data_IF_581644165551
#
_entry.id   IF_581644165551
#
_cell.length_a   1.000
_cell.length_b   1.000
_cell.length_c   1.000
_cell.angle_alpha   90.00
_cell.angle_beta   90.00
_cell.angle_gamma   90.00
#
_symmetry.space_group_name_H-M   'P 1'
#
loop_
_entity.id
_entity.type
_entity.pdbx_description
1 polymer ?
#
# COMPACT_ATOMS: atom_id res chain seq x y z
N UNK A 1 10.01 7.73 -23.02
CA UNK A 1 9.28 7.68 -21.44
C UNK A 1 7.91 7.34 -21.73
N UNK A 2 7.32 6.25 -21.22
CA UNK A 2 5.85 5.95 -20.80
C UNK A 2 5.05 6.91 -20.53
N UNK A 3 3.71 6.76 -20.80
CA UNK A 3 3.18 7.76 -20.28
C UNK A 3 2.59 7.29 -18.58
N UNK A 4 2.99 5.47 -18.45
CA UNK A 4 2.51 5.92 -16.35
C UNK A 4 3.94 6.26 -16.31
N UNK A 5 5.04 6.04 -16.75
CA UNK A 5 6.34 6.55 -15.81
C UNK A 5 5.99 8.21 -16.29
N UNK A 6 5.56 9.00 -16.81
CA UNK A 6 5.51 10.33 -16.56
C UNK A 6 4.30 10.94 -15.51
N UNK A 7 3.11 9.66 -15.09
CA UNK A 7 2.12 10.00 -14.56
C UNK A 7 2.28 9.76 -13.14
N UNK A 8 3.50 8.94 -12.68
CA UNK A 8 4.09 8.17 -11.36
C UNK A 8 4.96 9.51 -10.74
N UNK A 9 6.00 9.75 -11.74
CA UNK A 9 6.82 11.23 -11.29
C UNK A 9 6.12 11.86 -10.89
N UNK A 10 4.67 12.46 -11.29
CA UNK A 10 4.58 13.60 -10.91
C UNK A 10 3.60 13.40 -9.56
N UNK A 11 2.88 12.64 -9.42
CA UNK A 11 2.53 11.90 -8.01
C UNK A 11 3.52 11.77 -7.27
N UNK A 12 4.86 11.53 -7.63
CA UNK A 12 5.89 11.15 -6.80
C UNK A 12 6.12 11.82 -6.08
N UNK A 13 6.50 13.38 -7.45
CA UNK A 13 6.64 14.88 -6.40
C UNK A 13 5.95 15.73 -5.82
N UNK A 14 4.40 15.34 -6.18
CA UNK A 14 3.52 15.53 -5.72
C UNK A 14 3.55 15.29 -4.33
N UNK A 15 3.64 14.25 -3.86
CA UNK A 15 3.91 13.65 -2.20
C UNK A 15 5.15 14.09 -1.50
N UNK A 16 6.27 14.24 -2.32
CA UNK A 16 7.20 14.63 -1.57
C UNK A 16 7.32 16.38 -1.42
N UNK A 17 6.41 17.00 -2.17
CA UNK A 17 5.84 18.34 -2.57
C UNK A 17 4.88 18.42 -1.09
N UNK A 18 3.61 18.37 -1.05
CA UNK A 18 2.60 18.12 -0.84
C UNK A 18 2.70 17.02 0.55
N UNK A 19 3.31 17.63 1.70
CA UNK A 19 3.17 16.68 2.87
C UNK A 19 2.07 15.30 2.54
N UNK A 20 2.92 14.42 3.17
CA UNK A 20 1.57 13.27 3.23
C UNK A 20 0.44 13.66 4.71
N UNK A 21 -0.44 13.18 3.84
CA UNK A 21 -1.84 13.24 5.07
C UNK A 21 -1.16 12.30 6.24
N UNK A 22 -1.70 13.02 7.43
CA UNK A 22 -1.49 12.72 8.52
C UNK A 22 -1.69 10.99 8.76
N UNK A 23 -0.61 10.40 9.04
CA UNK A 23 -0.96 9.08 9.19
C UNK A 23 -0.57 8.25 8.16
N UNK A 24 -0.19 9.07 6.85
CA UNK A 24 0.34 7.96 6.22
C UNK A 24 1.90 8.93 5.55
N UNK A 25 2.79 7.61 5.11
CA UNK A 25 4.61 7.71 5.09
C UNK A 25 4.61 6.98 4.16
N UNK A 26 6.06 7.56 2.96
CA UNK A 26 6.11 6.88 1.89
C UNK A 26 7.61 6.41 2.65
N UNK A 27 7.24 4.98 3.00
CA UNK A 27 8.90 3.91 3.45
C UNK A 27 9.84 3.95 1.75
N UNK A 28 9.06 3.10 0.97
CA UNK A 28 9.50 3.36 -0.42
C UNK A 28 9.10 3.69 -1.56
N UNK A 29 10.05 4.88 -2.32
CA UNK A 29 9.31 4.70 -3.82
C UNK A 29 10.65 5.32 -5.09
N UNK A 30 11.30 4.01 -4.83
CA UNK A 30 12.81 4.44 -5.43
C UNK A 30 12.31 4.36 -7.15
N UNK A 31 11.91 3.62 -7.78
CA UNK A 31 10.82 3.20 -9.09
C UNK A 31 9.82 3.12 -9.28
N UNK A 32 9.28 3.38 -10.73
CA UNK A 32 7.97 3.38 -10.64
C UNK A 32 7.25 2.20 -11.04
N UNK A 33 7.21 0.96 -10.66
CA UNK A 33 6.78 -0.07 -10.52
C UNK A 33 6.12 -0.39 -9.15
N UNK A 34 6.62 -0.25 -7.83
CA UNK A 34 6.88 -0.83 -6.78
C UNK A 34 6.93 0.63 -5.87
N UNK A 35 6.21 0.83 -5.09
CA UNK A 35 6.03 1.63 -3.65
C UNK A 35 5.28 1.07 -2.56
N UNK A 36 6.47 1.51 -1.73
CA UNK A 36 5.46 1.07 0.09
C UNK A 36 5.28 2.35 0.78
N UNK A 37 4.33 2.36 1.41
CA UNK A 37 3.69 2.93 2.23
C UNK A 37 2.94 2.73 3.68
N UNK A 38 3.56 3.82 4.74
CA UNK A 38 2.85 3.38 5.44
C UNK A 38 1.57 3.93 6.24
N UNK A 39 0.71 3.51 6.77
CA UNK A 39 -0.62 4.00 6.93
C UNK A 39 -0.69 3.25 8.71
N UNK A 40 -1.05 4.35 9.17
CA UNK A 40 -1.30 4.79 10.45
C UNK A 40 -2.90 5.06 10.78
N UNK A 41 -3.48 4.22 11.59
CA UNK A 41 -4.97 4.37 11.83
C UNK A 41 -5.42 5.25 13.13
N UNK A 42 -5.41 6.75 12.47
CA UNK A 42 -5.92 7.86 13.45
C UNK A 42 -7.61 7.88 14.52
N UNK A 43 -7.58 7.53 15.97
CA UNK A 43 -8.66 7.87 16.25
C UNK A 43 -9.91 6.62 16.11
N UNK A 44 -10.22 6.19 17.30
CA UNK A 44 -11.94 5.67 17.59
C UNK A 44 -11.94 4.18 17.05
N UNK A 45 -10.93 3.67 16.22
CA UNK A 45 -11.19 2.37 15.61
C UNK A 45 -10.32 1.32 16.27
N UNK A 46 -10.74 0.03 16.17
CA UNK A 46 -10.07 -1.62 16.72
C UNK A 46 -8.87 -1.37 16.63
N UNK A 47 -8.40 -0.36 15.28
CA UNK A 47 -6.96 -0.15 14.86
C UNK A 47 -5.92 0.51 15.37
N UNK A 48 -6.60 1.63 15.99
CA UNK A 48 -5.74 3.40 16.40
C UNK A 48 -4.67 2.36 17.13
N UNK A 49 -4.05 3.52 16.14
CA UNK A 49 -2.15 3.05 16.86
C UNK A 49 -1.22 2.55 15.95
N UNK A 50 -2.30 1.54 15.35
CA UNK A 50 -1.20 0.15 14.88
C UNK A 50 -0.72 0.72 13.21
N UNK A 51 0.42 0.91 12.96
CA UNK A 51 0.95 0.89 11.76
C UNK A 51 0.78 -0.43 10.46
N UNK A 52 0.63 -0.11 9.54
CA UNK A 52 0.10 -1.01 8.35
C UNK A 52 1.01 -0.93 7.34
N UNK A 53 2.35 -1.66 6.63
CA UNK A 53 2.37 -1.33 5.33
C UNK A 53 1.56 -1.84 4.18
N UNK A 54 1.66 -0.68 2.86
CA UNK A 54 1.11 -0.84 1.63
C UNK A 54 2.03 -1.06 0.78
N UNK A 55 2.00 -2.36 -0.02
CA UNK A 55 2.67 -2.30 -1.27
C UNK A 55 1.87 -2.18 -2.80
N UNK A 56 2.16 -1.06 -3.49
CA UNK A 56 1.80 -0.85 -4.56
C UNK A 56 2.44 -1.69 -5.39
N UNK A 57 1.66 -1.64 -6.47
CA UNK A 57 2.51 -2.29 -7.83
C UNK A 57 1.73 -1.63 -9.03
N UNK A 58 2.67 -1.16 -10.04
CA UNK A 58 1.87 -0.24 -11.02
C UNK A 58 2.18 -0.87 -12.28
N UNK A 59 1.64 -1.72 -13.21
CA UNK A 59 1.79 -1.64 -14.30
C UNK A 59 2.05 -0.88 -15.32
N UNK A 60 2.55 -1.53 -16.95
CA UNK A 60 2.56 -0.14 -17.91
C UNK A 60 1.23 0.26 -18.14
N UNK A 61 -0.07 0.15 -17.86
CA UNK A 61 -1.38 -0.08 -18.15
C UNK A 61 -2.11 1.23 -17.21
N UNK A 62 -1.28 1.64 -15.88
CA UNK A 62 -1.43 3.00 -15.14
C UNK A 62 -1.16 3.86 -15.91
N UNK A 63 -2.51 5.32 -15.69
CA UNK A 63 -3.28 5.08 -14.55
C UNK A 63 -5.00 4.59 -15.17
N UNK A 64 -4.96 3.72 -16.19
CA UNK A 64 -5.68 3.12 -17.20
C UNK A 64 -6.28 1.94 -16.15
N UNK A 65 -5.60 1.03 -15.93
CA UNK A 65 -5.83 -0.01 -14.58
C UNK A 65 -5.50 0.45 -13.34
N UNK A 66 -5.72 0.19 -12.48
CA UNK A 66 -5.61 0.38 -10.94
C UNK A 66 -4.19 -0.74 -10.23
N UNK A 67 -3.33 0.03 -9.68
CA UNK A 67 -2.37 -0.85 -9.01
C UNK A 67 -2.72 -1.77 -8.30
N UNK A 68 -2.20 -3.34 -8.15
CA UNK A 68 -2.35 -4.06 -7.54
C UNK A 68 -1.92 -3.62 -5.93
N UNK A 69 -2.80 -3.26 -5.30
CA UNK A 69 -2.59 -3.28 -3.55
C UNK A 69 -2.22 -4.48 -2.69
N UNK A 70 -1.45 -4.38 -2.39
CA UNK A 70 -1.30 -5.50 -1.14
C UNK A 70 -0.95 -5.30 0.30
N UNK A 71 -1.19 -5.88 1.46
CA UNK A 71 -0.85 -5.21 3.02
C UNK A 71 0.85 -6.51 2.96
N UNK A 72 2.14 -5.83 3.37
CA UNK A 72 3.43 -6.25 3.51
C UNK A 72 3.00 -6.60 4.92
N UNK A 73 3.28 -8.12 4.91
CA UNK A 73 3.47 -8.86 6.28
C UNK A 73 4.83 -9.05 6.42
N UNK A 74 5.55 -8.51 7.06
CA UNK A 74 6.95 -9.08 7.44
C UNK A 74 6.84 -9.52 9.63
N UNK A 75 8.09 -9.62 9.55
CA UNK A 75 8.79 -9.02 11.17
C UNK A 75 8.15 -7.64 11.72
N UNK A 76 8.13 -6.55 10.96
CA UNK A 76 7.70 -5.54 11.67
C UNK A 76 6.31 -5.15 11.39
N UNK A 77 5.97 -5.35 9.96
CA UNK A 77 4.30 -4.85 9.94
C UNK A 77 3.34 -6.09 9.14
N UNK A 78 1.96 -6.06 10.72
CA UNK A 78 1.29 -7.21 10.73
C UNK A 78 -0.20 -6.37 9.47
N UNK A 79 -0.89 -7.46 8.64
CA UNK A 79 -1.59 -6.86 8.33
C UNK A 79 -2.98 -7.24 9.10
N UNK A 80 -4.45 -6.27 8.53
CA UNK A 80 -5.35 -5.94 9.52
C UNK A 80 -5.83 -7.14 9.80
N UNK A 81 -6.52 -7.09 10.60
CA UNK A 81 -7.96 -8.50 11.06
C UNK A 81 -8.98 -7.73 10.12
N UNK A 82 -9.57 -7.87 8.75
CA UNK A 82 -10.41 -6.84 8.23
C UNK A 82 -11.53 -8.32 7.52
N UNK A 83 -12.52 -8.11 7.16
CA UNK A 83 -13.43 -9.11 6.91
C UNK A 83 -13.54 -9.03 4.86
N UNK A 84 -13.54 -8.19 4.59
CA UNK A 84 -12.74 -7.96 3.21
C UNK A 84 -11.45 -7.94 2.86
N UNK A 85 -10.30 -8.47 3.48
CA UNK A 85 -9.34 -9.60 3.71
C UNK A 85 -9.77 -10.67 3.26
N UNK A 86 -9.82 -11.44 1.72
CA UNK A 86 -9.29 -12.67 1.48
C UNK A 86 -8.75 -13.07 2.57
N UNK A 87 -9.12 -13.76 3.49
CA UNK A 87 -8.25 -14.89 4.29
C UNK A 87 -8.36 -16.08 3.21
N UNK A 88 -6.34 -16.53 3.29
CA UNK A 88 -5.99 -17.26 2.91
C UNK A 88 -6.37 -18.31 3.97
N UNK A 89 -7.46 -19.17 3.27
CA UNK A 89 -8.34 -20.23 4.34
C UNK A 89 -7.05 -21.36 4.75
N UNK A 90 -6.77 -21.98 6.06
CA UNK A 90 -5.46 -23.08 5.60
C UNK A 90 -6.28 -23.80 4.86
N UNK A 91 -5.40 -24.49 4.06
CA UNK A 91 -6.00 -25.85 3.89
C UNK A 91 -6.83 -27.12 4.31
N UNK A 92 -8.20 -26.81 3.99
CA UNK A 92 -8.73 -28.22 4.58
C UNK A 92 -8.44 -29.42 4.87
N UNK A 93 -7.96 -29.67 6.69
CA UNK A 93 -6.79 -30.60 6.97
C UNK A 93 -8.08 -31.44 7.47
N UNK A 94 -8.86 -32.43 6.74
CA UNK A 94 -10.08 -33.34 7.11
C UNK A 94 -9.20 -34.78 7.81
N UNK A 95 -10.07 -34.68 8.89
CA UNK A 95 -9.53 -36.10 9.70
C UNK A 95 -9.77 -37.20 9.26
#
# INVERSE_FOLDING_TARGET
MAVSSRRLQKELMDIKKEATPVGIEVLQADDFTRWILSVEVLGGTIYEGEKFALLFRFDNQYPISAPAVQFVVDDTYKAPIHPVRRASLPPYRNP
#
